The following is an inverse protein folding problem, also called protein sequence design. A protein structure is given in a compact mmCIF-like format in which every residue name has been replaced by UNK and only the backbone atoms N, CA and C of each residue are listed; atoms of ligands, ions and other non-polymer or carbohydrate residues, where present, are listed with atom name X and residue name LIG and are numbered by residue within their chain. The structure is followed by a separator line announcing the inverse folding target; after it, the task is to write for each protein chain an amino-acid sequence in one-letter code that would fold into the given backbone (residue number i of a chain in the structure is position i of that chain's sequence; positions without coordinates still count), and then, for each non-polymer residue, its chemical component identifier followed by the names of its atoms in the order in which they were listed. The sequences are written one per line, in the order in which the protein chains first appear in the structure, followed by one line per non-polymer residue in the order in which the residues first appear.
data_IF_666226370995
#
_entry.id   IF_666226370995
#
_cell.length_a   1.000
_cell.length_b   1.000
_cell.length_c   1.000
_cell.angle_alpha   90.00
_cell.angle_beta   90.00
_cell.angle_gamma   90.00
#
_symmetry.space_group_name_H-M   'P 1'
#
loop_
_entity.id
_entity.type
_entity.pdbx_description
1 polymer ?
#
# COMPACT_ATOMS: atom_id res chain seq x y z
N UNK A 1 -8.65 27.34 -33.05
CA UNK A 1 -8.81 25.52 -32.37
C UNK A 1 -7.56 25.51 -31.31
N UNK A 2 -8.11 25.51 -29.68
CA UNK A 2 -7.31 25.40 -28.76
C UNK A 2 -6.03 24.18 -28.68
N UNK A 3 -5.38 23.98 -28.86
CA UNK A 3 -4.53 22.46 -28.54
C UNK A 3 -4.84 22.12 -27.33
N UNK A 4 -5.19 20.97 -27.08
CA UNK A 4 -5.23 20.01 -25.74
C UNK A 4 -3.91 20.15 -25.66
N UNK A 5 -3.14 20.24 -24.92
CA UNK A 5 -1.75 19.22 -24.62
C UNK A 5 -2.36 17.78 -23.65
N UNK A 6 -2.31 17.02 -24.39
CA UNK A 6 -2.33 15.59 -23.59
C UNK A 6 -1.26 15.66 -22.37
N UNK A 7 -1.29 16.17 -20.89
CA UNK A 7 -0.42 15.89 -19.87
C UNK A 7 -0.28 14.34 -19.79
N UNK A 8 0.52 13.58 -20.02
CA UNK A 8 0.48 12.19 -20.16
C UNK A 8 1.39 12.16 -18.60
N UNK A 9 0.78 11.85 -17.78
CA UNK A 9 1.11 11.92 -16.24
C UNK A 9 2.18 10.52 -16.66
N UNK A 10 3.43 10.64 -16.16
CA UNK A 10 4.55 9.40 -15.68
C UNK A 10 4.25 8.80 -15.49
N UNK A 11 4.01 7.31 -16.12
CA UNK A 11 3.46 6.14 -15.80
C UNK A 11 4.69 5.57 -14.44
N UNK A 12 4.06 5.16 -13.48
CA UNK A 12 4.57 5.21 -12.32
C UNK A 12 5.06 3.50 -12.02
N UNK A 13 5.86 3.87 -11.58
CA UNK A 13 7.30 2.28 -11.20
C UNK A 13 6.22 1.53 -10.59
N UNK A 14 5.66 0.12 -11.04
CA UNK A 14 4.88 -0.45 -9.80
C UNK A 14 5.74 -2.07 -10.20
N UNK A 15 5.90 -2.62 -9.04
CA UNK A 15 6.41 -3.53 -8.99
C UNK A 15 6.04 -4.70 -8.74
N UNK A 16 5.90 -5.68 -9.76
CA UNK A 16 5.04 -6.92 -9.67
C UNK A 16 5.97 -7.79 -8.60
N UNK A 17 5.16 -8.52 -8.14
CA UNK A 17 5.75 -9.83 -7.01
C UNK A 17 5.04 -10.74 -7.56
N UNK A 18 5.58 -12.35 -7.71
CA UNK A 18 4.76 -13.43 -8.05
C UNK A 18 4.65 -13.88 -6.54
N UNK A 19 3.73 -14.57 -6.61
CA UNK A 19 3.31 -14.97 -4.89
C UNK A 19 2.44 -16.54 -5.49
N UNK A 20 2.89 -17.65 -4.37
CA UNK A 20 1.89 -18.85 -4.32
C UNK A 20 1.40 -18.88 -3.03
N UNK A 21 0.21 -19.37 -2.79
CA UNK A 21 -0.23 -19.85 -1.38
C UNK A 21 0.59 -20.46 -0.96
N UNK A 22 0.86 -20.35 0.72
CA UNK A 22 1.84 -20.97 2.02
C UNK A 22 3.02 -20.40 1.93
N UNK A 23 3.34 -18.98 0.87
CA UNK A 23 4.94 -18.62 0.91
C UNK A 23 4.61 -17.33 2.11
N UNK A 24 6.04 -17.37 2.18
CA UNK A 24 6.88 -15.83 2.94
C UNK A 24 7.52 -15.26 1.77
N UNK A 25 7.31 -14.58 1.15
CA UNK A 25 8.14 -13.53 0.40
C UNK A 25 8.62 -12.20 1.08
N UNK A 26 9.96 -12.51 1.32
CA UNK A 26 11.05 -11.03 2.06
C UNK A 26 11.57 -10.63 0.67
N UNK A 27 11.20 -8.78 0.58
CA UNK A 27 11.86 -8.21 -0.21
C UNK A 27 12.62 -7.40 0.80
N UNK A 28 13.41 -6.44 0.03
CA UNK A 28 14.25 -5.23 0.11
C UNK A 28 13.59 -3.93 -0.88
N UNK A 29 13.47 -2.99 -0.17
CA UNK A 29 13.00 -1.70 -0.81
C UNK A 29 13.25 -0.41 -0.20
N UNK A 30 13.50 0.95 -1.02
CA UNK A 30 13.54 1.74 -0.21
C UNK A 30 13.10 2.71 -1.14
N UNK A 31 12.10 3.52 -0.43
CA UNK A 31 11.25 5.12 -0.62
C UNK A 31 11.91 6.18 -1.88
N UNK A 32 13.09 5.95 -2.29
CA UNK A 32 13.98 6.46 -3.41
C UNK A 32 13.55 6.10 -4.56
N UNK A 33 13.08 4.19 -4.45
CA UNK A 33 12.47 3.92 -5.42
C UNK A 33 11.42 3.79 -5.77
N UNK A 34 10.50 4.89 -5.11
CA UNK A 34 9.35 5.19 -5.59
C UNK A 34 8.76 7.03 -5.69
N UNK A 35 7.70 7.80 -5.73
CA UNK A 35 7.61 8.44 -6.19
C UNK A 35 6.25 9.18 -5.39
N UNK A 36 6.47 10.62 -5.32
CA UNK A 36 4.77 11.54 -4.40
C UNK A 36 4.09 11.03 -5.56
N UNK A 37 2.90 11.16 -4.88
CA UNK A 37 1.16 10.80 -4.80
C UNK A 37 0.54 12.29 -5.12
N UNK A 38 0.60 12.27 -6.26
CA UNK A 38 0.17 13.94 -6.75
C UNK A 38 -0.88 14.10 -6.11
N UNK A 39 -2.11 12.99 -5.88
CA UNK A 39 -3.51 13.37 -5.24
C UNK A 39 -3.30 12.64 -3.99
N UNK A 40 -4.09 12.34 -2.81
CA UNK A 40 -4.27 11.20 -1.97
C UNK A 40 -6.11 11.48 -2.03
N UNK A 41 -6.80 11.81 -2.78
CA UNK A 41 -8.10 11.92 -2.32
C UNK A 41 -8.73 10.90 -2.95
N UNK A 42 -8.17 9.66 -3.54
CA UNK A 42 -8.63 8.79 -3.88
C UNK A 42 -8.95 7.82 -3.01
N UNK A 43 -7.94 7.86 -1.31
CA UNK A 43 -8.14 7.35 -0.47
C UNK A 43 -9.18 7.55 0.71
N UNK A 44 -9.90 9.07 0.78
CA UNK A 44 -10.87 9.13 1.59
C UNK A 44 -12.20 9.31 0.90
N UNK A 45 -12.01 9.23 -0.33
CA UNK A 45 -13.43 8.58 -1.12
C UNK A 45 -14.06 8.06 -0.51
N UNK A 46 -16.08 7.52 -1.00
CA UNK A 46 -16.66 6.85 -0.31
C UNK A 46 -16.64 5.52 -1.07
N UNK A 47 -15.62 5.26 -2.18
CA UNK A 47 -15.74 4.01 -3.10
C UNK A 47 -14.53 3.47 -2.29
N UNK A 48 -13.77 4.05 -1.45
CA UNK A 48 -12.16 3.41 -1.42
C UNK A 48 -12.35 3.77 -0.11
N UNK A 49 -12.40 4.52 0.62
CA UNK A 49 -12.60 4.83 2.18
C UNK A 49 -11.34 3.68 3.02
N UNK A 50 -10.03 3.79 2.23
CA UNK A 50 -9.13 3.57 3.09
C UNK A 50 -8.17 4.23 4.29
N UNK A 51 -8.28 5.42 4.46
CA UNK A 51 -7.92 6.46 5.26
C UNK A 51 -8.39 7.87 5.39
N UNK A 52 -9.05 8.08 6.53
CA UNK A 52 -9.60 9.49 6.68
C UNK A 52 -8.57 10.78 6.20
N UNK A 53 -9.13 11.75 5.60
CA UNK A 53 -8.38 12.94 5.40
C UNK A 53 -7.55 13.21 6.35
N UNK A 54 -7.95 13.34 7.90
CA UNK A 54 -7.00 13.67 8.83
C UNK A 54 -5.89 12.68 8.79
N UNK A 55 -5.71 12.09 8.41
CA UNK A 55 -4.44 10.79 8.07
C UNK A 55 -3.44 11.39 7.30
N UNK A 56 -3.69 12.26 6.36
CA UNK A 56 -3.04 12.51 5.21
C UNK A 56 -1.74 12.82 5.11
N UNK A 57 -0.81 13.31 6.04
CA UNK A 57 -0.08 13.63 6.88
C UNK A 57 1.18 12.38 6.75
N UNK A 58 0.43 11.59 7.00
CA UNK A 58 0.84 9.76 7.23
C UNK A 58 1.21 9.14 5.62
N UNK A 59 0.85 10.01 4.63
CA UNK A 59 1.16 9.57 3.02
C UNK A 59 1.45 10.56 2.36
N UNK A 60 2.54 11.62 2.86
CA UNK A 60 2.59 12.46 1.99
C UNK A 60 3.82 12.30 1.16
N UNK A 61 4.79 11.44 1.84
CA UNK A 61 6.34 11.04 1.38
C UNK A 61 6.07 9.98 0.16
N UNK A 62 7.38 9.89 -0.07
CA UNK A 62 7.36 9.12 -1.94
C UNK A 62 6.59 7.50 -1.17
N UNK A 63 5.63 6.78 -2.83
CA UNK A 63 5.21 5.92 -2.83
C UNK A 63 5.81 4.65 -3.44
N UNK A 64 6.18 3.81 -2.88
CA UNK A 64 6.62 2.46 -3.57
C UNK A 64 5.89 1.89 -3.57
N UNK A 65 5.22 1.35 -5.06
CA UNK A 65 4.10 0.40 -4.96
C UNK A 65 4.18 -1.18 -5.56
N UNK A 66 3.75 -1.53 -5.01
CA UNK A 66 3.63 -3.23 -5.31
C UNK A 66 2.92 -4.04 -5.95
N UNK A 67 2.25 -5.42 -6.92
CA UNK A 67 1.61 -5.52 -7.10
C UNK A 67 1.62 -6.74 -7.29
N UNK A 68 0.51 -7.98 -6.56
CA UNK A 68 0.60 -9.39 -6.46
C UNK A 68 -0.50 -9.67 -6.51
N UNK A 69 -1.04 -10.60 -7.28
CA UNK A 69 -2.09 -12.01 -6.96
C UNK A 69 -2.28 -12.44 -5.64
N UNK A 70 -3.43 -12.40 -5.14
CA UNK A 70 -4.27 -12.76 -3.90
C UNK A 70 -4.73 -14.18 -4.52
N UNK A 71 -4.08 -15.33 -4.36
CA UNK A 71 -4.95 -16.56 -4.73
C UNK A 71 -6.85 -17.12 -4.12
N UNK A 72 -7.55 -17.37 -4.81
CA UNK A 72 -8.84 -17.84 -4.03
C UNK A 72 -8.61 -18.61 -2.76
N UNK A 73 -9.09 -18.69 -2.00
CA UNK A 73 -8.71 -19.42 -0.41
C UNK A 73 -7.94 -18.71 0.01
N UNK A 74 -7.58 -17.60 0.31
CA UNK A 74 -6.01 -17.56 0.64
C UNK A 74 -6.12 -16.20 1.73
N UNK A 75 -5.44 -16.02 2.64
CA UNK A 75 -5.64 -14.72 2.77
C UNK A 75 -3.87 -13.88 3.18
N UNK A 76 -3.86 -12.87 3.42
CA UNK A 76 -2.57 -12.02 3.27
C UNK A 76 -2.10 -11.24 4.39
N UNK A 77 -1.06 -11.47 4.92
CA UNK A 77 -0.81 -10.15 5.61
C UNK A 77 0.40 -9.65 5.09
N UNK A 78 0.62 -8.04 5.35
CA UNK A 78 1.97 -7.48 4.71
C UNK A 78 2.48 -6.57 5.90
N UNK A 79 3.91 -7.16 6.20
CA UNK A 79 4.50 -6.23 7.54
C UNK A 79 5.41 -5.58 6.81
N UNK A 80 5.86 -4.75 7.16
CA UNK A 80 6.83 -3.43 6.80
C UNK A 80 7.77 -2.76 8.18
N UNK A 81 9.01 -3.65 7.71
CA UNK A 81 9.86 -2.75 8.52
C UNK A 81 11.15 -2.09 7.97
N UNK A 82 11.20 -0.57 8.72
CA UNK A 82 11.97 0.28 8.49
C UNK A 82 13.79 -0.34 8.59
N UNK A 83 14.30 0.09 7.99
CA UNK A 83 16.11 -0.21 8.53
C UNK A 83 16.81 0.32 9.66
N UNK A 84 15.82 1.89 9.04
CA UNK A 84 16.31 3.09 10.52
C UNK A 84 14.43 3.13 11.63
N UNK A 85 14.41 2.26 12.68
CA UNK A 85 13.69 2.53 13.39
C UNK A 85 12.92 3.76 13.47
N UNK A 86 13.38 5.17 13.40
CA UNK A 86 13.12 6.22 13.50
C UNK A 86 12.59 6.97 11.94
N UNK A 87 12.36 6.05 10.88
CA UNK A 87 12.20 6.24 9.50
C UNK A 87 10.40 6.17 10.05
N UNK A 88 9.49 7.06 9.92
CA UNK A 88 8.37 7.27 10.04
C UNK A 88 7.84 6.55 8.50
N UNK A 89 7.90 5.60 8.67
CA UNK A 89 7.05 4.80 7.61
C UNK A 89 5.16 4.13 7.96
N UNK A 90 4.31 4.35 6.61
CA UNK A 90 2.85 4.14 6.58
C UNK A 90 2.79 2.75 5.53
N UNK A 91 2.23 2.14 5.42
CA UNK A 91 1.51 1.16 4.33
C UNK A 91 0.20 0.64 4.52
N UNK A 92 -0.62 0.84 3.35
CA UNK A 92 -1.85 0.59 2.75
C UNK A 92 -1.96 -0.35 1.77
N UNK A 93 -2.72 -1.29 2.07
CA UNK A 93 -3.16 -2.30 0.69
C UNK A 93 -4.48 -2.75 0.28
N UNK A 94 -4.81 -2.95 -0.82
CA UNK A 94 -5.94 -3.03 -1.05
C UNK A 94 -6.39 -3.54 -2.37
N UNK A 95 -7.58 -4.36 -2.25
CA UNK A 95 -7.99 -5.46 -3.58
C UNK A 95 -8.76 -4.97 -4.27
N UNK A 96 -8.00 -4.98 -5.85
CA UNK A 96 -8.98 -5.22 -7.13
C UNK A 96 -9.07 -6.33 -7.79
N UNK A 97 -10.12 -6.17 -9.16
CA UNK A 97 -10.41 -7.12 -9.80
C UNK A 97 -8.86 -7.96 -10.35
N UNK A 98 -8.89 -9.22 -10.40
CA UNK A 98 -7.43 -9.67 -11.19
C UNK A 98 -6.79 -8.71 -11.88
N UNK A 99 -7.42 -8.07 -13.02
CA UNK A 99 -6.88 -7.88 -14.62
C UNK A 99 -6.81 -6.07 -14.64
N UNK A 100 -7.08 -5.51 -13.45
CA UNK A 100 -7.99 -4.22 -13.02
C UNK A 100 -6.18 -3.48 -13.08
N UNK A 101 -5.95 -2.66 -14.21
CA UNK A 101 -5.34 -1.14 -14.53
C UNK A 101 -5.56 0.06 -13.50
N UNK A 102 -6.70 0.11 -12.71
CA UNK A 102 -7.36 1.05 -12.46
C UNK A 102 -6.24 1.23 -10.97
N UNK A 103 -5.11 1.89 -10.72
CA UNK A 103 -4.63 1.91 -9.35
C UNK A 103 -4.40 2.96 -8.87
N UNK A 104 -3.99 3.59 -7.91
CA UNK A 104 -3.72 4.92 -7.50
C UNK A 104 -2.61 6.03 -8.03
N UNK A 105 -3.22 7.17 -8.53
CA UNK A 105 -4.03 7.96 -7.74
C UNK A 105 -5.35 7.78 -8.28
N UNK A 106 -5.56 6.83 -9.40
CA UNK A 106 -6.72 6.80 -10.41
C UNK A 106 -7.55 5.49 -9.55
N UNK A 107 -8.02 5.61 -8.52
CA UNK A 107 -8.51 3.96 -8.02
C UNK A 107 -10.02 4.30 -8.12
N UNK A 108 -11.32 3.79 -8.98
CA UNK A 108 -12.48 4.46 -8.31
C UNK A 108 -13.25 3.66 -7.59
N UNK A 109 -12.76 2.31 -6.99
CA UNK A 109 -12.91 1.66 -6.03
C UNK A 109 -12.06 0.27 -5.65
N UNK A 110 -12.32 -0.26 -4.94
CA UNK A 110 -11.83 -1.26 -3.98
C UNK A 110 -12.62 -2.21 -3.62
N UNK A 111 -12.04 -3.42 -3.04
CA UNK A 111 -13.12 -4.65 -2.81
C UNK A 111 -12.82 -4.52 -1.38
N UNK A 112 -11.36 -4.39 -0.89
CA UNK A 112 -10.65 -4.07 0.21
C UNK A 112 -9.67 -3.21 0.39
N UNK A 113 -10.34 -2.47 1.41
CA UNK A 113 -8.35 -1.51 1.85
C UNK A 113 -8.18 -1.43 3.22
N UNK A 114 -6.80 -1.55 3.68
CA UNK A 114 -6.24 -2.02 5.12
C UNK A 114 -4.88 -1.13 5.05
N UNK A 115 -5.10 -0.65 6.35
CA UNK A 115 -4.33 0.65 6.41
C UNK A 115 -3.04 0.38 7.39
N UNK A 116 -1.98 0.83 7.96
CA UNK A 116 -1.50 0.98 9.19
C UNK A 116 0.01 2.28 9.28
N UNK A 117 0.27 2.87 9.81
CA UNK A 117 0.84 4.09 10.18
C UNK A 117 0.95 4.17 11.71
N UNK A 118 1.84 4.98 12.14
CA UNK A 118 1.87 5.35 13.47
C UNK A 118 0.44 5.88 13.87
N UNK A 119 0.07 5.60 14.95
CA UNK A 119 -0.71 6.29 16.22
C UNK A 119 -0.63 7.58 16.27
N UNK A 120 -2.27 8.18 16.63
CA UNK A 120 -1.85 10.17 17.12
C UNK A 120 -1.58 10.27 18.47
N UNK A 121 -2.01 9.07 19.38
CA UNK A 121 -1.70 8.88 20.71
C UNK A 121 -1.74 7.38 21.12
N UNK A 122 -1.02 7.05 22.39
CA UNK A 122 -0.52 5.86 22.84
C UNK A 122 -2.06 5.49 23.17
N UNK A 123 -2.29 4.08 22.89
CA UNK A 123 -3.37 3.42 23.09
C UNK A 123 -3.15 1.90 24.53
N UNK A 124 -4.50 2.45 25.68
CA UNK A 124 -4.31 1.89 26.77
C UNK A 124 -3.55 0.04 26.59
N UNK A 125 -2.70 -0.02 26.93
CA UNK A 125 -2.18 -1.32 27.05
C UNK A 125 -1.46 -2.10 25.82
N UNK A 126 -1.02 -0.85 24.86
CA UNK A 126 -0.74 -1.33 23.51
C UNK A 126 0.38 -0.67 23.22
N UNK A 127 1.83 -0.93 22.86
CA UNK A 127 2.76 -0.31 22.51
C UNK A 127 2.86 -0.37 20.98
N UNK A 128 3.29 0.34 20.21
CA UNK A 128 3.22 0.67 18.90
C UNK A 128 4.88 0.41 18.51
N UNK A 129 5.61 -0.19 18.06
CA UNK A 129 6.86 0.02 17.36
C UNK A 129 6.79 0.91 16.17
N UNK A 130 8.15 -0.01 15.32
CA UNK A 130 8.30 1.23 14.16
C UNK A 130 7.74 0.28 12.72
N UNK A 131 7.41 -1.12 13.17
CA UNK A 131 6.77 -2.33 12.58
C UNK A 131 5.51 -1.81 11.65
N UNK A 132 5.10 -1.79 10.65
CA UNK A 132 3.55 -1.78 9.90
C UNK A 132 3.19 -2.61 9.33
N UNK A 133 1.71 -3.56 10.09
CA UNK A 133 1.12 -4.37 9.66
C UNK A 133 0.03 -4.23 9.09
N UNK A 134 -0.55 -4.30 7.84
CA UNK A 134 -2.14 -4.87 6.96
C UNK A 134 -2.33 -6.57 7.01
N UNK A 135 -2.95 -6.78 7.39
CA UNK A 135 -4.33 -7.78 7.84
C UNK A 135 -5.49 -7.74 7.13
N UNK A 136 -6.18 -8.99 7.37
CA UNK A 136 -7.50 -9.05 6.64
C UNK A 136 -7.10 -8.86 5.06
N UNK A 137 -6.39 -9.14 4.59
CA UNK A 137 -6.75 -9.13 3.05
C UNK A 137 -7.25 -10.33 2.45
N UNK A 138 -8.35 -10.62 1.73
CA UNK A 138 -8.77 -12.27 1.98
C UNK A 138 -9.09 -12.51 0.40
N UNK A 139 -9.41 -13.19 -0.37
CA UNK A 139 -9.58 -13.81 -1.72
C UNK A 139 -10.39 -15.04 -0.67
N UNK A 140 -11.63 -15.23 -0.84
CA UNK A 140 -12.90 -16.23 -0.59
C UNK A 140 -12.90 -17.07 -1.54
N UNK A 141 -13.69 -16.57 -2.63
CA UNK A 141 -14.35 -17.38 -3.76
C UNK A 141 -13.70 -17.04 -5.28
N UNK A 142 -12.74 -15.93 -5.72
CA UNK A 142 -12.25 -15.36 -6.54
C UNK A 142 -10.99 -14.73 -5.98
N UNK A 143 -10.16 -15.34 -7.01
CA UNK A 143 -8.87 -14.10 -6.70
C UNK A 143 -8.85 -12.83 -7.13
N UNK A 144 -8.04 -11.97 -6.01
CA UNK A 144 -7.48 -10.47 -6.37
C UNK A 144 -6.02 -10.36 -6.81
N UNK A 145 -6.06 -9.11 -7.55
CA UNK A 145 -4.91 -8.78 -7.53
C UNK A 145 -5.25 -7.49 -5.90
N UNK A 146 -3.58 -7.54 -5.50
CA UNK A 146 -3.33 -6.48 -4.54
C UNK A 146 -2.39 -5.99 -4.97
N UNK A 147 -2.69 -4.73 -4.61
CA UNK A 147 -1.89 -3.44 -4.60
C UNK A 147 -1.17 -2.96 -3.37
N UNK A 148 -0.51 -2.72 -3.17
CA UNK A 148 0.46 -2.38 -1.51
C UNK A 148 1.68 -1.26 -1.79
N UNK A 149 1.11 -0.53 -1.18
CA UNK A 149 1.92 1.27 -1.01
C UNK A 149 2.74 1.15 0.04
N UNK A 150 4.12 1.22 0.36
CA UNK A 150 4.99 1.59 1.23
C UNK A 150 5.26 3.05 1.32
N UNK A 151 5.20 3.75 2.23
CA UNK A 151 5.05 5.37 1.58
C UNK A 151 5.60 5.67 3.29
N UNK A 152 6.46 7.01 3.07
CA UNK A 152 7.01 7.75 3.82
C UNK A 152 5.97 8.53 4.68
N UNK A 153 5.94 9.18 5.91
CA UNK A 153 5.54 9.98 6.65
C UNK A 153 6.06 11.41 6.23
N UNK A 154 5.22 12.55 6.32
CA UNK A 154 5.58 13.93 7.10
C UNK A 154 6.69 13.98 5.85
N UNK A 155 6.19 13.90 4.33
CA UNK A 155 7.40 14.23 2.85
C UNK A 155 8.61 13.20 2.78
N UNK A 156 8.77 12.31 3.99
CA UNK A 156 9.91 10.82 3.76
C UNK A 156 10.06 10.72 2.12
N UNK A 157 11.36 11.02 2.05
CA UNK A 157 11.08 10.46 0.09
C UNK A 157 12.11 9.51 0.04
N UNK A 158 13.08 9.02 1.10
CA UNK A 158 14.07 7.98 0.93
C UNK A 158 14.17 7.48 2.36
N UNK A 159 14.67 6.38 2.50
CA UNK A 159 14.59 5.28 3.68
C UNK A 159 14.60 3.89 3.21
N UNK A 160 15.63 3.13 3.30
CA UNK A 160 15.51 1.14 3.43
C UNK A 160 14.40 1.07 3.80
N UNK A 161 13.63 -0.28 3.80
CA UNK A 161 12.74 -0.87 4.65
C UNK A 161 12.96 -2.61 3.62
N UNK A 162 12.21 -3.60 4.78
CA UNK A 162 12.14 -4.98 4.36
C UNK A 162 10.53 -5.09 4.41
N UNK A 163 10.20 -5.41 3.40
CA UNK A 163 8.56 -6.01 3.52
C UNK A 163 8.81 -7.58 3.64
N UNK A 164 7.88 -7.79 3.99
CA UNK A 164 7.53 -9.67 4.22
C UNK A 164 6.35 -9.82 3.87
N UNK A 165 6.14 -10.77 3.12
CA UNK A 165 3.95 -10.53 2.67
C UNK A 165 4.40 -12.05 2.96
N UNK A 166 3.17 -12.76 4.11
CA UNK A 166 2.97 -14.25 3.90
C UNK A 166 1.24 -14.61 3.41
N UNK A 167 1.15 -15.12 2.63
CA UNK A 167 -0.24 -15.71 1.87
C UNK A 167 0.08 -16.84 2.95
N UNK A 168 -1.51 -17.63 3.19
CA UNK A 168 -2.14 -18.46 4.11
C UNK A 168 -3.16 -18.91 3.21
N UNK A 169 -3.04 -20.45 2.69
CA UNK A 169 -4.63 -21.03 2.81
C UNK A 169 -5.48 -20.91 3.79
N UNK A 170 -6.72 -20.27 3.64
CA UNK A 170 -8.10 -20.82 4.39
C UNK A 170 -8.56 -21.56 4.05
#
# INVERSE_FOLDING_TARGET
MPFFLLSQSPERKVIKIEALPNQEIVLQGDLADGALMPALSWAWNSSVACFPATQKQKFTGNHVLYTLELPKYSEMEVTVIPDDPNANLSVYAYEIGLNSRKIVPNLPSCIRCEVAHKWDRPHRGRTQDHTRVVSNLVAINRPYQVVIGVVGANGLAKGGFKIQIKIKSR
#
